data_IF_875990772339
#
_entry.id   IF_875990772339
#
_cell.length_a   1.000
_cell.length_b   1.000
_cell.length_c   1.000
_cell.angle_alpha   90.00
_cell.angle_beta   90.00
_cell.angle_gamma   90.00
#
_symmetry.space_group_name_H-M   'P 1'
#
loop_
_entity.id
_entity.type
_entity.pdbx_description
1 polymer ?
#
# COMPACT_ATOMS: atom_id res chain seq x y z
N UNK A 1 6.49 -15.11 -17.76
CA UNK A 1 5.84 -16.47 -17.75
C UNK A 1 6.93 -17.69 -16.86
N UNK A 2 8.37 -17.93 -16.27
CA UNK A 2 9.07 -18.49 -15.50
C UNK A 2 8.75 -18.72 -14.54
N UNK A 3 8.28 -17.19 -13.26
CA UNK A 3 7.57 -17.25 -12.30
C UNK A 3 5.98 -18.00 -12.68
N UNK A 4 5.26 -17.98 -13.47
CA UNK A 4 4.26 -18.40 -13.12
C UNK A 4 4.75 -19.93 -13.20
N UNK A 5 5.10 -20.57 -14.33
CA UNK A 5 5.15 -22.23 -14.14
C UNK A 5 5.95 -22.42 -13.12
N UNK A 6 6.63 -21.76 -12.35
CA UNK A 6 7.35 -22.25 -11.28
C UNK A 6 5.81 -22.52 -10.05
N UNK A 7 5.23 -21.59 -9.89
CA UNK A 7 3.73 -21.08 -8.95
C UNK A 7 3.16 -22.30 -9.72
N UNK A 8 2.78 -22.95 -10.39
CA UNK A 8 1.83 -23.86 -11.57
C UNK A 8 1.94 -25.26 -10.54
N UNK A 9 3.60 -25.31 -10.57
CA UNK A 9 4.13 -26.68 -9.93
C UNK A 9 3.86 -26.52 -8.93
N UNK A 10 4.54 -25.43 -7.86
CA UNK A 10 4.93 -25.31 -6.07
C UNK A 10 4.00 -24.93 -5.67
N UNK A 11 3.18 -24.12 -5.84
CA UNK A 11 2.26 -23.78 -4.97
C UNK A 11 0.43 -24.43 -5.53
N UNK A 12 0.45 -25.83 -4.38
CA UNK A 12 -0.55 -26.46 -4.54
C UNK A 12 -2.04 -25.87 -4.64
N UNK A 13 -2.08 -24.57 -3.78
CA UNK A 13 -3.71 -24.49 -4.18
C UNK A 13 -4.04 -23.04 -5.59
N UNK A 14 -2.80 -22.90 -6.00
CA UNK A 14 -2.48 -22.48 -7.37
C UNK A 14 -2.81 -23.47 -8.50
N UNK A 15 -2.10 -24.97 -8.31
CA UNK A 15 -1.90 -25.83 -9.26
C UNK A 15 -3.61 -26.54 -9.68
N UNK A 16 -3.96 -26.56 -8.26
CA UNK A 16 -5.86 -27.07 -8.05
C UNK A 16 -6.55 -26.13 -8.81
N UNK A 17 -6.05 -24.59 -8.67
CA UNK A 17 -6.93 -23.39 -9.54
C UNK A 17 -6.95 -23.57 -10.87
N UNK A 18 -5.58 -23.72 -11.69
CA UNK A 18 -5.58 -24.32 -13.06
C UNK A 18 -5.98 -25.53 -13.40
N UNK A 19 -6.43 -26.41 -12.98
CA UNK A 19 -6.62 -28.01 -13.09
C UNK A 19 -8.36 -27.60 -13.57
N UNK A 20 -8.83 -26.80 -12.12
CA UNK A 20 -10.80 -26.31 -12.14
C UNK A 20 -10.49 -25.87 -13.82
N UNK A 21 -9.58 -25.14 -14.11
CA UNK A 21 -9.95 -24.00 -15.00
C UNK A 21 -9.95 -24.99 -16.28
N UNK A 22 -8.87 -26.28 -16.46
CA UNK A 22 -8.57 -26.95 -17.32
C UNK A 22 -7.86 -26.18 -18.42
N UNK A 23 -6.00 -25.29 -17.38
CA UNK A 23 -5.58 -24.61 -18.08
C UNK A 23 -3.86 -25.54 -17.94
N UNK A 24 -3.84 -25.89 -19.18
CA UNK A 24 -2.17 -26.43 -19.15
C UNK A 24 -1.17 -25.70 -19.27
N UNK A 25 -0.22 -25.26 -17.82
CA UNK A 25 0.30 -23.99 -18.10
C UNK A 25 1.69 -24.25 -18.68
N UNK A 26 1.99 -25.20 -19.57
CA UNK A 26 3.40 -25.64 -20.33
C UNK A 26 2.27 -24.72 -21.92
N UNK A 27 1.17 -24.47 -21.90
CA UNK A 27 0.80 -24.14 -23.12
C UNK A 27 0.20 -22.50 -23.29
N UNK A 28 0.30 -21.75 -21.82
CA UNK A 28 0.79 -20.61 -21.69
C UNK A 28 1.22 -19.75 -22.26
N UNK A 29 1.44 -19.19 -23.50
CA UNK A 29 2.61 -18.55 -24.13
C UNK A 29 2.71 -17.03 -23.50
N UNK A 30 1.73 -15.93 -23.74
CA UNK A 30 2.32 -14.55 -22.75
C UNK A 30 1.73 -14.67 -21.40
N UNK A 31 2.25 -13.26 -21.25
CA UNK A 31 1.91 -13.13 -19.61
C UNK A 31 0.22 -12.70 -19.57
N UNK A 32 -0.26 -12.08 -20.91
CA UNK A 32 -2.02 -12.11 -20.86
C UNK A 32 -2.52 -12.97 -20.60
N UNK A 33 -2.12 -14.42 -20.67
CA UNK A 33 -3.26 -15.69 -20.43
C UNK A 33 -2.92 -16.21 -19.17
N UNK A 34 -2.00 -15.85 -18.18
CA UNK A 34 -1.80 -16.29 -17.61
C UNK A 34 -3.52 -15.63 -15.97
N UNK A 35 -4.15 -16.93 -15.71
CA UNK A 35 -5.14 -17.13 -15.11
C UNK A 35 -4.71 -15.98 -13.47
N UNK A 36 -5.47 -15.58 -13.28
CA UNK A 36 -5.11 -14.91 -11.96
C UNK A 36 -6.46 -15.39 -11.24
N UNK A 37 -5.39 -15.98 -9.76
CA UNK A 37 -6.56 -16.35 -8.28
C UNK A 37 -7.12 -15.39 -7.87
N UNK A 38 -8.70 -15.80 -7.51
CA UNK A 38 -8.91 -14.55 -7.20
C UNK A 38 -8.38 -14.26 -5.35
N UNK A 39 -8.56 -13.07 -4.98
CA UNK A 39 -7.76 -12.35 -3.87
C UNK A 39 -8.42 -13.23 -2.87
N UNK A 40 -9.96 -13.23 -2.77
CA UNK A 40 -10.62 -13.92 -1.30
C UNK A 40 -9.67 -15.25 -1.45
N UNK A 41 -8.82 -15.81 -1.99
CA UNK A 41 -8.14 -17.31 -1.59
C UNK A 41 -6.89 -17.11 -0.56
N UNK A 42 -6.90 -15.47 -0.29
CA UNK A 42 -5.69 -15.66 0.79
C UNK A 42 -6.66 -15.61 2.15
N UNK A 43 -7.76 -15.77 2.04
CA UNK A 43 -8.95 -15.39 3.66
C UNK A 43 -8.94 -16.41 3.71
N UNK A 44 -8.76 -17.52 3.10
CA UNK A 44 -9.12 -18.99 2.85
C UNK A 44 -8.30 -20.37 2.98
N UNK A 45 -6.86 -19.83 2.57
CA UNK A 45 -6.05 -20.59 2.26
C UNK A 45 -4.94 -20.18 1.93
N UNK A 46 -3.94 -20.80 3.25
CA UNK A 46 -1.92 -20.40 3.25
C UNK A 46 -1.59 -20.61 1.92
N UNK A 47 -1.28 -19.47 1.27
CA UNK A 47 -0.75 -19.53 -0.11
C UNK A 47 0.80 -19.18 -0.17
N UNK A 48 1.48 -20.37 -0.81
CA UNK A 48 3.10 -20.27 -0.36
C UNK A 48 3.42 -21.34 -2.10
N UNK A 49 4.39 -20.85 -2.25
CA UNK A 49 5.13 -21.60 -3.00
C UNK A 49 6.15 -22.38 -3.03
N UNK A 50 6.12 -23.73 -2.95
CA UNK A 50 7.51 -24.76 -2.39
C UNK A 50 7.46 -24.60 -0.65
N UNK A 51 8.39 -25.47 -0.22
CA UNK A 51 8.29 -25.93 0.97
C UNK A 51 9.11 -25.20 2.03
N UNK A 52 8.61 -24.26 3.11
CA UNK A 52 9.24 -23.55 3.94
C UNK A 52 8.62 -22.68 5.16
N UNK A 53 9.00 -22.25 6.14
CA UNK A 53 8.46 -21.80 7.25
C UNK A 53 7.99 -20.36 6.79
N UNK A 54 7.01 -19.30 6.80
CA UNK A 54 6.97 -17.91 7.01
C UNK A 54 7.66 -17.13 8.69
N UNK A 55 8.96 -16.43 8.17
CA UNK A 55 9.11 -15.54 9.04
C UNK A 55 8.38 -14.38 9.58
N UNK A 56 7.29 -13.91 8.42
CA UNK A 56 6.38 -13.19 8.97
C UNK A 56 4.98 -14.00 7.90
N UNK A 57 4.15 -13.13 8.92
CA UNK A 57 2.80 -13.37 7.95
C UNK A 57 2.19 -11.77 7.96
N UNK A 58 1.35 -11.43 7.16
CA UNK A 58 0.69 -9.79 6.59
C UNK A 58 -0.49 -10.50 7.18
N UNK A 59 -1.20 -9.63 7.86
CA UNK A 59 -2.91 -9.91 7.98
C UNK A 59 -3.80 -8.71 7.39
N UNK A 60 -4.72 -8.61 6.94
CA UNK A 60 -5.80 -7.74 6.78
C UNK A 60 -6.59 -6.91 7.89
N UNK A 61 -6.81 -5.79 7.68
CA UNK A 61 -8.03 -5.20 8.90
C UNK A 61 -8.77 -6.28 8.41
N UNK A 62 -9.46 -7.06 9.05
CA UNK A 62 -10.71 -7.46 9.32
C UNK A 62 -11.89 -6.73 10.00
N UNK A 63 -13.01 -6.51 9.55
CA UNK A 63 -14.01 -5.79 10.24
C UNK A 63 -14.85 -7.68 11.36
N UNK A 64 -14.75 -6.94 12.43
CA UNK A 64 -15.06 -7.73 13.70
C UNK A 64 -16.48 -9.25 13.17
N UNK A 65 -15.66 -10.27 12.99
CA UNK A 65 -16.41 -11.51 12.68
C UNK A 65 -16.10 -11.96 10.72
N UNK A 66 -15.18 -11.16 10.09
CA UNK A 66 -15.02 -11.62 8.57
C UNK A 66 -13.35 -11.88 8.59
N UNK A 67 -13.35 -13.21 8.00
CA UNK A 67 -11.68 -13.90 7.66
C UNK A 67 -11.12 -12.73 7.42
N UNK A 68 -9.78 -12.87 7.62
CA UNK A 68 -8.91 -12.13 7.14
C UNK A 68 -7.85 -12.83 6.18
N UNK A 69 -7.46 -11.62 5.15
CA UNK A 69 -6.36 -12.71 4.37
C UNK A 69 -4.84 -12.84 5.43
N UNK A 70 -4.11 -13.88 5.14
CA UNK A 70 -3.10 -13.98 5.23
C UNK A 70 -1.80 -14.45 4.57
N UNK A 71 -0.94 -13.44 4.06
CA UNK A 71 0.11 -13.15 3.34
C UNK A 71 1.75 -13.71 3.88
N UNK A 72 2.06 -14.66 3.12
CA UNK A 72 3.20 -15.17 3.95
C UNK A 72 4.23 -14.86 3.25
N UNK A 73 5.33 -14.50 4.01
CA UNK A 73 6.15 -14.14 3.69
C UNK A 73 7.55 -14.91 4.17
N UNK A 74 9.10 -15.54 2.79
CA UNK A 74 9.75 -16.39 3.60
C UNK A 74 10.88 -15.17 3.65
N UNK A 75 10.71 -13.97 3.05
CA UNK A 75 12.08 -12.85 3.72
C UNK A 75 11.37 -12.01 3.86
N UNK A 76 11.38 -11.17 4.75
CA UNK A 76 11.17 -10.12 5.26
C UNK A 76 12.13 -8.62 4.44
N UNK A 77 13.07 -8.93 3.86
CA UNK A 77 13.80 -8.07 3.16
C UNK A 77 13.23 -7.78 1.66
N UNK A 78 12.78 -9.09 0.91
CA UNK A 78 12.26 -8.49 -0.21
C UNK A 78 11.05 -7.57 -0.45
N UNK A 79 10.08 -7.85 0.99
CA UNK A 79 9.39 -6.13 1.06
C UNK A 79 9.99 -5.10 1.26
N UNK A 80 10.83 -4.97 2.24
CA UNK A 80 11.37 -3.60 2.48
C UNK A 80 12.11 -3.40 1.17
N UNK A 81 12.93 -4.34 0.79
CA UNK A 81 13.06 -3.71 -0.77
C UNK A 81 12.54 -2.95 -1.45
N UNK A 82 11.43 -3.86 -1.97
CA UNK A 82 10.60 -3.68 -2.61
C UNK A 82 9.21 -2.44 -2.90
N UNK A 83 9.71 -2.13 -1.36
CA UNK A 83 8.73 -1.15 -0.82
C UNK A 83 9.79 0.64 -0.92
N UNK A 84 11.02 0.38 -0.49
CA UNK A 84 11.75 1.36 -0.61
C UNK A 84 12.08 1.82 -2.12
N UNK A 85 12.39 0.96 -2.48
CA UNK A 85 12.54 1.22 -4.25
C UNK A 85 11.73 1.40 -5.09
N UNK A 86 10.10 1.35 -4.82
CA UNK A 86 8.81 2.13 -4.96
C UNK A 86 9.07 3.32 -4.47
N UNK A 87 8.99 3.44 -3.31
CA UNK A 87 8.77 5.16 -2.75
C UNK A 87 10.04 5.77 -3.28
N UNK A 88 11.59 5.25 -3.63
CA UNK A 88 12.38 6.41 -3.80
C UNK A 88 12.64 6.81 -5.33
N UNK A 89 12.23 5.78 -5.97
CA UNK A 89 11.53 5.93 -7.54
C UNK A 89 10.77 7.12 -7.65
N UNK A 90 9.60 7.65 -7.00
CA UNK A 90 8.88 8.64 -7.50
C UNK A 90 8.83 10.22 -6.02
N UNK A 91 9.92 9.89 -5.23
CA UNK A 91 10.24 10.85 -3.94
C UNK A 91 11.69 11.10 -3.94
N UNK A 92 12.67 10.42 -4.38
CA UNK A 92 14.13 10.29 -4.12
C UNK A 92 14.50 9.62 -2.67
N UNK A 93 15.32 9.81 -2.16
CA UNK A 93 15.92 8.96 -1.03
C UNK A 93 15.31 8.87 0.47
N UNK A 94 15.07 8.21 1.31
CA UNK A 94 14.57 8.06 2.20
C UNK A 94 15.46 8.74 3.31
N UNK A 95 16.70 8.64 3.32
CA UNK A 95 17.32 9.21 4.37
C UNK A 95 17.44 10.39 4.04
N UNK A 96 18.05 11.17 5.53
CA UNK A 96 17.50 12.29 6.24
C UNK A 96 16.22 12.77 6.07
N UNK A 97 15.55 12.11 5.63
CA UNK A 97 14.00 12.42 4.92
C UNK A 97 12.95 12.34 6.34
N UNK A 98 12.40 13.53 7.02
CA UNK A 98 11.41 13.91 8.01
C UNK A 98 10.78 12.73 7.64
N UNK A 99 9.89 11.61 8.29
CA UNK A 99 8.78 10.37 7.60
C UNK A 99 8.48 10.11 9.17
N UNK A 100 6.83 11.34 9.30
CA UNK A 100 5.89 11.19 10.16
C UNK A 100 5.09 10.39 9.80
N UNK A 101 4.62 9.05 10.41
CA UNK A 101 3.38 8.51 10.15
C UNK A 101 2.05 8.28 11.16
N UNK A 102 1.42 8.87 10.47
CA UNK A 102 -0.43 8.90 11.46
C UNK A 102 -1.27 7.99 10.86
N UNK A 103 -0.76 6.81 11.91
CA UNK A 103 -1.56 5.47 11.98
C UNK A 103 -1.81 5.36 13.14
N UNK A 104 -3.41 6.06 13.57
CA UNK A 104 -3.74 5.26 14.85
C UNK A 104 -4.44 4.06 14.81
N UNK A 105 -4.10 3.61 15.56
CA UNK A 105 -4.86 1.78 16.60
C UNK A 105 -4.24 0.89 15.20
N UNK A 106 -3.05 1.23 14.35
CA UNK A 106 -2.37 0.15 13.81
C UNK A 106 -1.42 -0.26 14.07
N UNK A 107 -0.46 -0.03 15.50
CA UNK A 107 0.54 -0.68 16.22
C UNK A 107 0.22 -1.33 16.67
N UNK A 108 -1.59 -1.59 17.39
CA UNK A 108 -1.93 -2.47 17.72
C UNK A 108 -2.40 -4.01 17.00
N UNK A 109 -2.21 -3.53 15.57
CA UNK A 109 -2.21 -5.01 14.88
C UNK A 109 -0.85 -5.60 14.45
N UNK A 110 -0.37 -6.20 15.12
CA UNK A 110 0.40 -7.21 14.65
C UNK A 110 0.05 -7.85 13.07
N UNK A 111 0.97 -7.31 12.20
CA UNK A 111 0.93 -8.04 11.16
C UNK A 111 0.26 -7.43 10.16
N UNK A 112 0.14 -6.10 10.46
CA UNK A 112 -0.35 -4.71 9.54
C UNK A 112 1.45 -4.55 8.45
N UNK A 113 0.86 -4.30 7.13
CA UNK A 113 2.21 -4.48 5.98
C UNK A 113 2.17 -3.05 6.01
N UNK A 114 1.32 -2.07 6.27
CA UNK A 114 1.11 -1.10 6.12
C UNK A 114 2.52 -0.06 7.44
N UNK A 115 2.28 -0.93 8.49
CA UNK A 115 3.13 -0.35 9.61
C UNK A 115 4.18 -0.79 9.77
N UNK A 116 4.50 -2.19 8.83
CA UNK A 116 5.75 -2.32 8.52
C UNK A 116 6.49 -1.94 7.68
N UNK A 117 6.01 -1.18 6.60
CA UNK A 117 6.33 -0.39 5.57
C UNK A 117 6.88 0.90 6.23
N UNK A 118 6.28 1.31 7.21
CA UNK A 118 6.41 2.52 7.48
C UNK A 118 7.63 2.88 8.68
N UNK A 119 7.54 1.62 9.73
CA UNK A 119 8.61 1.40 10.37
C UNK A 119 9.74 1.28 9.64
N UNK A 120 10.03 0.43 8.48
CA UNK A 120 11.72 0.67 7.81
C UNK A 120 11.59 2.18 7.38
N UNK A 121 10.69 2.39 6.70
CA UNK A 121 11.24 4.17 6.23
C UNK A 121 11.43 4.94 7.26
N UNK A 122 10.90 4.86 8.74
CA UNK A 122 11.55 5.90 9.97
C UNK A 122 12.68 5.48 10.04
N UNK A 123 13.17 4.14 10.18
CA UNK A 123 14.58 3.28 10.41
C UNK A 123 15.46 3.85 9.48
N UNK A 124 15.26 3.72 8.08
CA UNK A 124 16.26 4.39 7.20
C UNK A 124 16.50 5.45 7.11
N UNK A 125 15.37 6.49 7.21
CA UNK A 125 15.57 7.50 7.35
C UNK A 125 16.52 8.24 8.23
N UNK A 126 16.10 7.74 9.14
CA UNK A 126 18.07 8.04 10.32
C UNK A 126 16.92 9.46 10.95
N UNK A 127 16.35 10.11 10.39
CA UNK A 127 16.44 11.59 10.85
C UNK A 127 15.59 11.67 12.37
N UNK A 128 15.79 12.73 13.10
CA UNK A 128 15.46 12.69 14.78
C UNK A 128 13.99 12.51 14.74
N UNK A 129 13.43 13.07 14.01
CA UNK A 129 11.68 13.94 14.14
C UNK A 129 10.98 13.01 13.21
N UNK A 130 11.74 11.63 12.77
CA UNK A 130 10.80 10.65 12.24
C UNK A 130 10.52 9.77 13.87
N UNK A 131 8.80 9.51 13.09
CA UNK A 131 7.98 8.68 13.73
C UNK A 131 6.82 7.90 14.10
N UNK A 132 6.02 7.38 14.43
CA UNK A 132 4.28 6.78 14.90
C UNK A 132 4.23 8.03 15.52
N UNK A 133 3.07 8.94 14.81
CA UNK A 133 1.96 9.54 15.78
C UNK A 133 0.51 8.92 15.47
N UNK A 134 0.21 8.19 16.99
CA UNK A 134 -1.15 7.71 16.80
C UNK A 134 -2.27 8.40 16.95
N UNK A 135 -2.27 9.28 17.97
CA UNK A 135 -3.34 10.07 18.29
C UNK A 135 -2.50 11.35 19.12
N UNK A 136 -1.27 11.67 18.92
CA UNK A 136 -0.72 13.46 19.31
C UNK A 136 -0.65 14.02 18.30
N UNK A 137 -1.88 14.54 17.72
CA UNK A 137 -1.83 15.67 16.39
C UNK A 137 -1.04 17.07 17.57
N UNK A 138 -1.22 17.35 18.06
CA UNK A 138 -0.79 18.55 18.81
C UNK A 138 0.83 18.73 18.75
N UNK A 139 2.06 16.94 19.02
CA UNK A 139 3.40 17.45 18.62
C UNK A 139 3.45 17.03 17.04
N UNK A 140 2.47 16.67 16.52
CA UNK A 140 2.68 15.98 14.92
C UNK A 140 2.66 17.28 14.44
N UNK A 141 1.88 18.28 14.53
CA UNK A 141 1.21 20.24 14.03
C UNK A 141 2.49 20.12 14.48
N UNK A 142 3.17 20.47 15.55
CA UNK A 142 4.44 20.99 15.34
C UNK A 142 5.45 20.90 15.39
N UNK A 143 5.44 19.57 15.12
CA UNK A 143 6.83 19.30 13.93
C UNK A 143 6.70 19.53 12.66
N UNK A 144 5.36 18.91 12.25
CA UNK A 144 5.07 19.84 10.38
C UNK A 144 5.83 21.33 10.42
N UNK A 145 5.41 21.93 11.76
CA UNK A 145 5.31 23.34 11.58
C UNK A 145 6.97 23.61 11.28
N UNK A 146 7.65 22.94 11.65
CA UNK A 146 9.05 22.87 12.16
C UNK A 146 9.81 22.80 10.70
N UNK A 147 9.36 21.99 10.45
CA UNK A 147 9.71 20.91 8.80
C UNK A 147 9.57 20.95 7.62
N UNK A 148 8.60 22.19 7.95
CA UNK A 148 7.56 22.49 6.45
C UNK A 148 8.70 23.03 5.36
N UNK A 149 9.97 24.11 5.94
CA UNK A 149 10.76 24.66 4.87
C UNK A 149 12.17 23.87 5.25
N UNK A 150 12.27 22.88 5.53
CA UNK A 150 13.54 22.17 5.90
C UNK A 150 14.18 22.05 4.04
N UNK A 151 15.79 21.53 4.35
CA UNK A 151 15.98 21.13 2.54
C UNK A 151 15.29 20.09 2.10
N UNK A 152 15.19 19.08 2.85
CA UNK A 152 14.73 17.47 2.70
C UNK A 152 12.73 17.77 2.88
N UNK A 153 12.30 17.81 1.73
CA UNK A 153 10.37 17.53 2.04
C UNK A 153 10.34 16.24 2.85
N UNK A 154 9.09 16.52 4.35
CA UNK A 154 8.70 15.82 5.00
C UNK A 154 7.83 14.92 4.35
N UNK A 155 7.97 13.61 4.97
CA UNK A 155 7.01 12.93 4.09
C UNK A 155 5.83 12.56 6.02
N UNK A 156 4.58 13.03 5.48
CA UNK A 156 3.41 13.04 6.34
C UNK A 156 2.23 11.35 5.75
N UNK A 157 2.88 10.34 5.81
CA UNK A 157 1.98 9.63 5.62
C UNK A 157 0.97 9.09 6.80
N UNK A 158 -0.54 8.74 6.28
CA UNK A 158 -2.13 9.31 7.03
C UNK A 158 -2.62 7.88 6.52
N UNK A 159 -3.84 7.84 7.36
CA UNK A 159 -5.05 6.77 6.76
C UNK A 159 -5.88 8.38 6.81
N UNK A 160 -6.91 8.20 5.61
CA UNK A 160 -7.31 9.40 4.99
C UNK A 160 -8.34 9.54 6.81
N UNK A 161 -8.78 9.02 7.26
CA UNK A 161 -9.86 9.62 8.71
C UNK A 161 -9.13 10.41 9.22
N UNK A 162 -7.60 10.02 9.82
CA UNK A 162 -6.64 10.52 10.80
C UNK A 162 -6.18 11.74 10.15
N UNK A 163 -5.73 11.66 8.75
CA UNK A 163 -5.02 12.86 7.85
C UNK A 163 -6.78 14.07 8.05
N UNK A 164 -7.63 13.69 8.03
CA UNK A 164 -8.87 14.83 8.25
C UNK A 164 -9.19 14.95 9.50
N UNK A 165 -8.91 14.36 10.63
CA UNK A 165 -8.63 14.71 12.10
C UNK A 165 -7.49 16.26 12.59
N UNK A 166 -6.11 15.89 11.76
CA UNK A 166 -5.71 16.71 11.82
C UNK A 166 -5.86 17.83 10.93
N UNK A 167 -6.35 17.26 9.62
CA UNK A 167 -7.14 19.10 8.81
C UNK A 167 -7.84 19.51 9.87
N UNK A 168 -8.67 19.29 10.78
CA UNK A 168 -9.63 19.95 11.40
C UNK A 168 -9.73 20.58 12.74
N UNK A 169 -8.49 19.88 13.49
CA UNK A 169 -7.96 19.87 14.78
C UNK A 169 -6.70 21.11 14.49
N UNK A 170 -6.23 21.20 13.28
CA UNK A 170 -4.67 21.75 12.96
C UNK A 170 -4.22 22.34 11.78
N UNK A 171 -5.51 22.72 11.13
CA UNK A 171 -5.11 23.42 9.91
C UNK A 171 -3.86 24.18 9.73
N UNK A 172 -2.96 24.56 8.73
CA UNK A 172 -1.84 25.28 8.89
C UNK A 172 -1.02 25.04 7.13
N UNK A 173 -0.13 25.76 6.94
CA UNK A 173 0.60 25.96 5.42
C UNK A 173 1.71 24.51 6.05
N UNK A 174 1.95 23.38 5.21
CA UNK A 174 2.74 22.36 5.13
C UNK A 174 4.10 22.70 4.23
N UNK A 175 3.71 23.69 3.34
CA UNK A 175 5.00 23.92 2.65
C UNK A 175 5.17 23.09 1.53
N UNK A 176 6.44 22.52 1.56
CA UNK A 176 6.85 21.14 0.94
C UNK A 176 7.12 19.74 1.38
N UNK A 177 5.66 19.93 2.42
CA UNK A 177 5.52 18.47 3.01
C UNK A 177 4.91 17.68 1.91
N UNK A 178 5.27 16.60 1.42
CA UNK A 178 4.19 15.53 1.34
C UNK A 178 3.62 15.04 2.10
N UNK A 179 2.39 15.33 1.86
CA UNK A 179 1.33 14.85 2.35
C UNK A 179 0.76 13.59 2.14
N UNK A 180 0.82 12.46 1.70
CA UNK A 180 0.39 11.19 1.38
C UNK A 180 -0.53 10.51 1.84
N UNK A 181 -1.91 9.85 2.03
CA UNK A 181 -3.18 9.89 2.34
C UNK A 181 -3.16 7.90 1.75
N UNK A 182 -3.07 7.03 2.59
CA UNK A 182 -3.44 5.80 2.16
C UNK A 182 -4.80 5.12 3.00
N UNK A 183 -5.18 3.89 2.70
CA UNK A 183 -5.97 2.68 3.08
C UNK A 183 -7.58 3.78 2.95
N UNK A 184 -8.32 3.61 4.17
CA UNK A 184 -9.42 4.45 4.16
C UNK A 184 -10.62 4.67 4.94
N UNK A 185 -11.51 5.39 5.21
CA UNK A 185 -12.52 5.96 6.33
C UNK A 185 -12.85 4.28 6.98
N UNK A 186 -12.67 3.96 7.32
CA UNK A 186 -12.93 2.19 7.85
C UNK A 186 -13.55 2.54 8.91
N UNK A 187 -14.86 3.36 8.64
CA UNK A 187 -16.06 2.96 9.01
C UNK A 187 -15.77 4.46 10.32
N UNK A 188 -15.05 4.97 10.37
CA UNK A 188 -14.90 6.25 11.54
C UNK A 188 -15.59 7.06 11.40
N UNK A 189 -15.45 7.94 9.44
CA UNK A 189 -16.22 8.79 9.11
C UNK A 189 -17.00 8.25 7.91
N UNK A 190 -17.50 9.17 7.26
CA UNK A 190 -18.61 9.20 6.06
C UNK A 190 -17.54 8.99 5.08
N UNK A 191 -17.97 8.10 3.96
CA UNK A 191 -17.37 7.63 2.88
C UNK A 191 -17.07 8.96 1.89
N UNK A 192 -15.78 9.26 1.38
CA UNK A 192 -15.75 10.24 0.77
C UNK A 192 -14.80 9.59 -0.71
N UNK A 193 -14.90 10.64 -1.76
CA UNK A 193 -14.31 10.38 -2.89
C UNK A 193 -12.98 10.86 -3.02
N UNK A 194 -12.24 10.30 -3.55
CA UNK A 194 -10.44 10.79 -3.33
C UNK A 194 -10.58 12.12 -3.65
N UNK A 195 -11.26 12.74 -4.99
CA UNK A 195 -11.09 14.34 -4.87
C UNK A 195 -11.72 15.07 -3.94
N UNK A 196 -12.54 14.37 -3.07
CA UNK A 196 -13.31 15.42 -1.86
C UNK A 196 -12.74 15.10 -0.71
N UNK A 197 -12.06 14.35 -0.19
CA UNK A 197 -10.97 14.28 0.59
C UNK A 197 -9.55 14.90 -0.08
N UNK A 198 -9.17 15.27 -1.22
CA UNK A 198 -8.03 15.97 -1.38
C UNK A 198 -8.42 17.55 -1.19
N UNK A 199 -9.66 17.57 -1.89
CA UNK A 199 -10.08 19.33 -1.97
C UNK A 199 -9.47 19.71 -0.39
N UNK A 200 -10.23 18.73 0.57
CA UNK A 200 -10.41 19.29 2.32
C UNK A 200 -8.86 19.23 2.88
N UNK A 201 -8.10 18.31 2.44
CA UNK A 201 -6.73 18.21 3.08
C UNK A 201 -6.05 19.79 2.27
N UNK A 202 -6.20 19.55 0.96
CA UNK A 202 -5.54 20.72 0.22
C UNK A 202 -5.66 22.04 0.59
N UNK A 203 -7.17 22.19 0.90
CA UNK A 203 -7.39 23.71 1.18
C UNK A 203 -6.79 23.58 2.86
N UNK A 204 -6.82 22.79 3.77
CA UNK A 204 -6.57 22.88 5.34
C UNK A 204 -4.70 23.13 5.64
N UNK A 205 -4.36 22.60 4.61
CA UNK A 205 -2.97 22.27 4.46
C UNK A 205 -2.38 23.72 3.34
N UNK A 206 -2.84 24.09 2.72
CA UNK A 206 -2.33 25.03 1.94
C UNK A 206 -1.07 24.18 0.83
N UNK A 207 -1.81 23.08 0.32
CA UNK A 207 -0.42 22.38 -0.25
C UNK A 207 -1.35 22.11 -1.77
N UNK A 208 -0.42 22.12 -2.72
CA UNK A 208 -1.00 22.32 -3.95
C UNK A 208 -1.60 20.67 -4.58
N UNK A 209 -1.08 19.79 -3.97
CA UNK A 209 -1.63 17.93 -4.19
C UNK A 209 -1.23 17.83 -2.83
N UNK A 210 -2.48 16.68 -2.40
CA UNK A 210 -2.25 15.19 -1.63
C UNK A 210 -2.06 13.94 -2.41
N UNK A 211 -0.74 12.92 -2.20
CA UNK A 211 -0.50 11.93 -2.91
C UNK A 211 -1.23 10.85 -2.57
N UNK A 212 -1.46 10.25 -3.06
CA UNK A 212 -1.95 8.29 -2.55
C UNK A 212 -0.74 7.24 -2.62
N UNK A 213 -1.12 6.33 -1.73
CA UNK A 213 -0.22 4.96 -1.47
C UNK A 213 -1.32 4.08 -1.83
N UNK A 214 -0.86 3.49 -2.32
CA UNK A 214 -1.73 2.10 -3.00
C UNK A 214 -1.38 0.87 -2.41
N UNK A 215 -1.32 0.38 -1.45
CA UNK A 215 -1.10 -1.32 -1.35
C UNK A 215 -1.87 -1.95 -0.35
N UNK A 216 -1.65 -3.21 -0.20
CA UNK A 216 -2.68 -4.21 0.36
C UNK A 216 -2.15 -5.35 0.46
N UNK A 217 -2.73 -6.32 1.64
CA UNK A 217 -2.05 -7.26 2.56
C UNK A 217 -1.41 -7.96 1.37
N UNK A 218 -1.91 -8.86 0.44
CA UNK A 218 -1.60 -9.12 -0.43
C UNK A 218 -0.47 -8.91 -1.42
N UNK A 219 -0.45 -8.01 -1.46
CA UNK A 219 0.65 -7.50 -2.41
C UNK A 219 2.29 -7.51 -1.38
N UNK A 220 3.49 -7.44 -1.97
CA UNK A 220 4.57 -7.30 -1.94
C UNK A 220 4.90 -6.15 -2.92
N UNK A 221 4.06 -5.19 -3.53
CA UNK A 221 4.70 -3.96 -4.19
C UNK A 221 3.51 -3.05 -4.31
N UNK A 222 3.95 -1.55 -4.07
CA UNK A 222 2.82 -0.45 -4.12
C UNK A 222 2.67 0.42 -5.03
N UNK A 223 1.76 1.21 -5.42
CA UNK A 223 1.72 2.18 -6.32
C UNK A 223 1.90 3.36 -6.00
N UNK A 224 2.24 4.38 -6.41
CA UNK A 224 1.93 6.29 -5.80
C UNK A 224 1.48 6.73 -6.51
N UNK A 225 0.32 7.56 -6.32
CA UNK A 225 -0.12 8.84 -7.15
C UNK A 225 0.22 10.10 -6.67
N UNK A 226 1.04 10.73 -7.33
CA UNK A 226 1.99 12.03 -6.79
C UNK A 226 0.57 13.44 -7.11
N UNK A 227 -0.09 12.89 -7.71
CA UNK A 227 -1.49 14.26 -8.18
C UNK A 227 -2.56 13.60 -8.78
N UNK A 228 -3.78 14.12 -8.44
CA UNK A 228 -4.84 13.55 -9.31
C UNK A 228 -5.17 12.36 -9.06
N UNK A 229 -4.84 11.80 -8.13
CA UNK A 229 -5.30 10.20 -8.15
C UNK A 229 -4.70 9.21 -9.05
N UNK A 230 -3.97 9.72 -9.91
CA UNK A 230 -3.60 8.74 -11.15
C UNK A 230 -2.23 8.10 -10.26
N UNK A 231 -2.16 6.52 -10.41
CA UNK A 231 -1.35 6.03 -9.46
C UNK A 231 -0.12 5.35 -10.53
N UNK A 232 1.16 5.66 -10.48
CA UNK A 232 2.28 4.97 -10.99
C UNK A 232 2.49 3.60 -10.20
N UNK A 233 2.86 2.44 -11.12
CA UNK A 233 3.18 0.86 -10.34
C UNK A 233 4.58 1.53 -10.14
N UNK A 234 4.87 1.12 -9.19
CA UNK A 234 6.59 0.46 -9.06
C UNK A 234 6.31 -0.79 -10.48
N UNK A 235 7.91 -1.12 -10.42
CA UNK A 235 8.44 -1.94 -11.60
C UNK A 235 7.90 -3.49 -11.01
N UNK A 236 7.64 -4.12 -10.37
CA UNK A 236 7.16 -4.86 -9.60
C UNK A 236 5.68 -5.28 -9.44
N UNK A 237 5.15 -4.06 -9.95
CA UNK A 237 3.55 -4.14 -10.01
C UNK A 237 2.78 -3.99 -11.27
N UNK A 238 2.44 -4.72 -11.87
CA UNK A 238 1.44 -4.70 -12.92
C UNK A 238 0.20 -4.79 -13.18
N UNK A 239 -0.33 -3.74 -13.48
CA UNK A 239 -2.09 -3.81 -13.49
C UNK A 239 -2.95 -3.80 -14.80
N UNK A 240 -3.85 -5.03 -14.56
CA UNK A 240 -4.24 -5.10 -16.42
C UNK A 240 -6.07 -5.02 -15.52
N UNK A 241 -6.84 -4.86 -17.00
CA UNK A 241 -7.76 -4.91 -16.49
C UNK A 241 -8.77 -5.79 -16.79
N UNK A 242 -9.49 -6.56 -16.35
CA UNK A 242 -10.29 -7.49 -16.72
C UNK A 242 -11.79 -7.05 -16.62
N UNK A 243 -12.47 -7.83 -17.61
CA UNK A 243 -14.26 -7.87 -17.58
C UNK A 243 -14.72 -8.33 -16.30
N UNK A 244 -15.66 -7.61 -16.37
CA UNK A 244 -16.52 -7.73 -14.38
C UNK A 244 -16.93 -8.82 -14.07
N UNK A 245 -17.46 -9.46 -15.72
CA UNK A 245 -18.36 -10.77 -15.05
C UNK A 245 -17.55 -11.72 -15.94
N UNK A 246 -16.54 -11.49 -16.38
CA UNK A 246 -15.85 -12.69 -16.93
C UNK A 246 -14.39 -12.04 -16.73
N UNK A 247 -13.96 -12.69 -15.12
CA UNK A 247 -12.61 -12.39 -15.04
C UNK A 247 -11.58 -12.58 -15.28
N UNK A 248 -11.62 -13.86 -16.37
CA UNK A 248 -10.87 -15.04 -17.44
C UNK A 248 -10.10 -13.89 -18.80
N UNK A 249 -11.51 -12.96 -18.87
CA UNK A 249 -11.39 -12.93 -20.36
C UNK A 249 -10.52 -10.98 -20.40
N UNK A 250 -9.54 -10.67 -21.05
CA UNK A 250 -9.29 -9.70 -20.98
C UNK A 250 -9.81 -8.68 -21.80
N UNK A 251 -10.15 -7.18 -20.98
CA UNK A 251 -10.84 -5.98 -22.07
C UNK A 251 -9.81 -5.48 -22.56
N UNK A 252 -10.38 -5.40 -23.27
CA UNK A 252 -9.39 -4.56 -24.91
C UNK A 252 -9.53 -2.88 -24.15
N UNK A 253 -8.35 -2.32 -23.48
CA UNK A 253 -8.14 -1.00 -22.80
C UNK A 253 -7.93 -0.35 -24.05
N UNK A 254 -9.52 0.22 -24.13
CA UNK A 254 -10.02 1.36 -25.47
C UNK A 254 -9.18 2.88 -24.39
N UNK A 255 -9.38 3.48 -25.26
CA UNK A 255 -9.06 4.97 -25.21
C UNK A 255 -10.03 5.54 -23.99
N UNK A 256 -9.80 5.60 -23.19
CA UNK A 256 -10.70 6.78 -21.72
C UNK A 256 -10.09 8.15 -21.89
#
# INVERSE_FOLDING_TARGET
LDVFRYQAIHNVIYAQFLDLLRVDPATVSFPTDIPHMPIGLFKKYRLKSGEWEPVRTFTSSGTTGIATSHHLLSNEEWYRENARCAFELQYGTLQDRPVLALLPAYLERTGSSLVFMAEDFIQRSGHPESGFFLEDLPTLSQKLAALKSGPVPPLLIGVSFALLDLAEQHAQPLGNTVIMETGGMKGRRREMTRPELHGVLSEAFEVDHIHSEYGMTELLSQAYAPKNGRFLPAPTLCARVRDITDPLSAVATGNT
#
